data_IF_086916238124
#
_entry.id   IF_086916238124
#
_cell.length_a   1.000
_cell.length_b   1.000
_cell.length_c   1.000
_cell.angle_alpha   90.00
_cell.angle_beta   90.00
_cell.angle_gamma   90.00
#
_symmetry.space_group_name_H-M   'P 1'
#
loop_
_entity.id
_entity.type
_entity.pdbx_description
1 polymer ?
#
# COMPACT_ATOMS: atom_id res chain seq x y z
N UNK A 1 17.04 22.48 -12.35
CA UNK A 1 16.48 21.40 -11.52
C UNK A 1 14.89 22.04 -10.85
N UNK A 2 13.99 21.26 -11.82
CA UNK A 2 12.26 21.65 -10.98
C UNK A 2 12.12 20.76 -9.86
N UNK A 3 12.44 21.38 -8.55
CA UNK A 3 11.99 21.03 -7.42
C UNK A 3 10.93 20.73 -7.20
N UNK A 4 9.87 20.45 -8.17
CA UNK A 4 8.19 20.00 -7.99
C UNK A 4 8.40 19.55 -6.74
N UNK A 5 7.60 19.66 -5.78
CA UNK A 5 7.17 18.80 -4.18
C UNK A 5 6.47 17.60 -4.95
N UNK A 6 7.22 16.59 -4.50
CA UNK A 6 6.80 14.95 -4.66
C UNK A 6 5.51 15.10 -4.19
N UNK A 7 4.35 14.90 -4.70
CA UNK A 7 3.14 15.01 -3.51
C UNK A 7 3.23 13.56 -2.44
N UNK A 8 3.11 13.49 -1.44
CA UNK A 8 3.41 12.32 -1.45
C UNK A 8 2.14 11.08 -1.12
N UNK A 9 0.96 11.78 -0.84
CA UNK A 9 -0.45 10.60 -1.35
C UNK A 9 -0.44 10.42 -2.74
N UNK A 10 -0.08 11.38 -3.43
CA UNK A 10 -0.41 10.73 -5.23
C UNK A 10 1.20 9.76 -5.33
N UNK A 11 2.18 9.63 -4.56
CA UNK A 11 3.25 8.24 -4.95
C UNK A 11 2.56 7.72 -3.99
N UNK A 12 2.01 7.40 -3.08
CA UNK A 12 1.29 6.44 -1.44
C UNK A 12 0.30 5.89 -2.73
N UNK A 13 -0.41 6.38 -3.89
CA UNK A 13 -1.87 5.90 -5.08
C UNK A 13 -0.82 5.00 -5.59
N UNK A 14 0.27 5.64 -5.95
CA UNK A 14 0.91 5.28 -7.46
C UNK A 14 1.59 3.77 -7.07
N UNK A 15 2.08 3.76 -5.93
CA UNK A 15 2.78 2.67 -5.41
C UNK A 15 1.48 2.07 -5.56
N UNK A 16 0.18 1.98 -4.13
CA UNK A 16 -0.41 0.85 -4.20
C UNK A 16 -1.11 0.14 -5.56
N UNK A 17 -1.58 1.00 -6.61
CA UNK A 17 -1.81 0.74 -7.26
C UNK A 17 -1.15 -0.20 -8.27
N UNK A 18 0.19 0.19 -8.35
CA UNK A 18 1.52 -1.18 -8.66
C UNK A 18 1.42 -1.95 -8.14
N UNK A 19 1.00 -2.06 -6.88
CA UNK A 19 1.17 -2.98 -6.23
C UNK A 19 -0.24 -4.40 -5.91
N UNK A 20 -1.26 -3.75 -6.64
CA UNK A 20 -2.60 -4.42 -6.32
C UNK A 20 -2.67 -5.92 -7.24
N UNK A 21 -1.96 -5.14 -9.25
CA UNK A 21 -2.02 -6.35 -9.73
C UNK A 21 -1.45 -7.79 -9.62
N UNK A 22 0.04 -7.46 -9.08
CA UNK A 22 0.71 -8.54 -9.23
C UNK A 22 0.12 -9.58 -7.19
N UNK A 23 -0.29 -8.74 -6.92
CA UNK A 23 -1.27 -9.39 -5.30
C UNK A 23 -2.86 -9.95 -5.71
N UNK A 24 -3.16 -9.48 -7.02
CA UNK A 24 -4.88 -10.31 -7.50
C UNK A 24 -3.82 -11.09 -7.96
N UNK A 25 -3.20 -11.34 -9.30
CA UNK A 25 -2.34 -12.64 -9.59
C UNK A 25 -1.74 -14.21 -8.66
N UNK A 26 -1.85 -13.34 -7.53
CA UNK A 26 -1.01 -14.31 -6.61
C UNK A 26 -2.05 -15.02 -6.03
N UNK A 27 -3.34 -13.91 -5.84
CA UNK A 27 -4.15 -14.44 -4.71
C UNK A 27 -5.45 -15.39 -6.56
N UNK A 28 -5.10 -15.19 -7.10
CA UNK A 28 -5.97 -16.16 -8.34
C UNK A 28 -5.25 -17.14 -8.61
N UNK A 29 -3.66 -17.47 -8.53
CA UNK A 29 -2.96 -18.63 -7.96
C UNK A 29 -2.95 -19.29 -6.99
N UNK A 30 -3.13 -19.25 -5.99
CA UNK A 30 -3.02 -19.52 -4.88
C UNK A 30 -2.94 -21.20 -4.87
N UNK A 31 -4.04 -21.64 -5.63
CA UNK A 31 -4.00 -23.12 -5.23
C UNK A 31 -2.67 -23.84 -5.98
N UNK A 32 -2.14 -23.22 -7.25
CA UNK A 32 -0.99 -24.73 -8.06
C UNK A 32 0.25 -23.81 -8.12
N UNK A 33 0.78 -22.86 -7.08
CA UNK A 33 1.84 -22.30 -6.79
C UNK A 33 2.51 -21.48 -5.88
N UNK A 34 2.87 -21.55 -4.88
CA UNK A 34 3.05 -21.04 -3.84
C UNK A 34 3.85 -19.21 -4.59
N UNK A 35 3.01 -18.25 -4.51
CA UNK A 35 3.27 -16.97 -5.28
C UNK A 35 3.61 -16.02 -4.45
N UNK A 36 4.32 -16.68 -3.41
CA UNK A 36 5.36 -16.28 -1.97
C UNK A 36 6.64 -15.37 -2.75
N UNK A 37 7.11 -15.47 -3.56
CA UNK A 37 7.60 -14.55 -4.50
C UNK A 37 7.67 -13.69 -5.06
N UNK A 38 6.66 -13.44 -6.00
CA UNK A 38 5.96 -12.94 -6.31
C UNK A 38 5.01 -11.66 -5.41
N UNK A 39 4.74 -12.13 -4.70
CA UNK A 39 4.04 -11.24 -3.43
C UNK A 39 5.34 -10.22 -2.88
N UNK A 40 6.41 -11.28 -2.65
CA UNK A 40 7.30 -10.66 -2.11
C UNK A 40 8.22 -9.33 -2.56
N UNK A 41 8.00 -9.75 -4.63
CA UNK A 41 8.76 -8.43 -5.32
C UNK A 41 8.00 -7.40 -5.30
N UNK A 42 6.33 -7.63 -5.32
CA UNK A 42 5.82 -6.34 -5.31
C UNK A 42 5.68 -5.76 -4.37
N UNK A 43 5.96 -6.39 -3.01
CA UNK A 43 5.53 -5.54 -1.69
C UNK A 43 6.96 -4.67 -1.40
N UNK A 44 8.22 -5.72 -2.07
CA UNK A 44 9.42 -4.81 -2.01
C UNK A 44 9.57 -3.75 -3.19
N UNK A 45 8.91 -3.76 -4.15
CA UNK A 45 8.88 -2.62 -5.00
C UNK A 45 8.19 -1.43 -4.34
N UNK A 46 6.55 -1.65 -3.42
CA UNK A 46 6.25 -0.79 -3.03
C UNK A 46 6.90 -0.16 -2.12
N UNK A 47 7.30 -1.17 -1.08
CA UNK A 47 8.08 0.11 -0.02
C UNK A 47 9.37 0.63 -0.53
N UNK A 48 10.09 0.38 -1.69
CA UNK A 48 10.99 1.68 -2.00
C UNK A 48 10.34 2.34 -2.65
N UNK A 49 9.27 2.19 -3.49
CA UNK A 49 8.64 3.12 -3.99
C UNK A 49 8.08 4.92 -2.93
N UNK A 50 7.74 3.96 -1.79
CA UNK A 50 6.99 5.10 -0.53
C UNK A 50 8.16 5.14 -0.28
N UNK A 51 9.19 4.56 0.49
CA UNK A 51 10.21 5.24 1.33
C UNK A 51 10.63 6.45 0.92
N UNK A 52 10.39 7.61 -0.42
CA UNK A 52 11.37 8.86 0.14
C UNK A 52 10.50 9.65 0.58
N UNK A 53 9.01 8.80 0.95
CA UNK A 53 7.83 9.74 1.06
C UNK A 53 7.43 9.67 2.44
N UNK A 54 7.76 8.31 3.40
CA UNK A 54 7.44 8.03 4.19
C UNK A 54 6.95 8.66 5.37
N UNK A 55 8.09 10.13 5.61
CA UNK A 55 8.23 10.41 6.92
C UNK A 55 7.21 11.79 6.46
N UNK A 56 7.23 12.00 5.58
CA UNK A 56 6.16 13.15 5.06
C UNK A 56 4.43 12.85 5.26
N UNK A 57 4.05 11.34 5.10
CA UNK A 57 3.12 10.34 5.08
C UNK A 57 2.72 10.12 6.98
N UNK A 58 3.94 10.02 7.32
CA UNK A 58 3.27 9.85 8.93
C UNK A 58 3.31 11.07 9.36
N UNK A 59 3.93 12.00 8.92
CA UNK A 59 3.70 13.84 9.49
C UNK A 59 2.22 14.10 9.14
N UNK A 60 1.75 14.02 7.96
CA UNK A 60 -0.05 14.20 7.79
C UNK A 60 -0.59 13.18 8.43
N UNK A 61 -0.44 12.14 8.77
CA UNK A 61 -1.26 11.02 9.26
C UNK A 61 -1.10 11.43 10.89
N UNK A 62 0.58 12.02 11.40
CA UNK A 62 0.07 12.50 13.05
C UNK A 62 -0.71 13.75 12.53
N UNK A 63 -0.78 14.65 11.93
CA UNK A 63 -1.43 15.92 11.73
C UNK A 63 -2.77 15.75 12.04
N UNK A 64 -3.94 15.01 10.89
CA UNK A 64 -5.02 14.32 10.65
C UNK A 64 -5.04 12.78 11.35
N UNK A 65 -5.10 12.54 12.55
CA UNK A 65 -5.53 11.32 13.19
C UNK A 65 -6.82 10.62 12.95
N UNK A 66 -7.35 9.80 12.17
CA UNK A 66 -8.44 9.24 11.49
C UNK A 66 -8.72 10.09 10.35
N UNK A 67 -7.51 10.82 9.46
CA UNK A 67 -7.59 11.18 8.32
C UNK A 67 -7.71 9.85 6.92
N UNK A 68 -8.04 10.70 5.88
CA UNK A 68 -7.46 9.25 4.92
C UNK A 68 -6.29 8.79 5.12
N UNK A 69 -4.78 9.34 5.12
CA UNK A 69 -3.96 9.16 4.95
C UNK A 69 -3.14 8.36 6.41
N UNK A 70 -4.02 8.02 7.41
CA UNK A 70 -3.84 7.31 8.74
C UNK A 70 -4.67 6.33 8.23
N UNK A 71 -5.56 6.48 8.09
CA UNK A 71 -6.53 5.14 8.02
C UNK A 71 -5.84 4.67 6.92
N UNK A 72 -5.15 4.60 5.30
CA UNK A 72 -4.40 4.29 4.70
C UNK A 72 -3.24 3.24 5.02
N UNK A 73 -2.51 3.96 5.92
CA UNK A 73 -1.17 3.62 6.62
C UNK A 73 -1.62 2.63 7.50
N UNK A 74 -3.02 2.55 8.03
CA UNK A 74 -3.34 1.29 9.10
C UNK A 74 -3.86 0.53 8.52
N UNK A 75 -4.10 0.44 7.25
CA UNK A 75 -4.64 -0.93 6.37
C UNK A 75 -3.46 -1.24 6.19
N UNK A 76 -2.64 -0.48 5.12
CA UNK A 76 -1.19 -0.74 4.89
C UNK A 76 -0.39 -1.91 6.07
N UNK A 77 -0.48 -1.32 6.89
CA UNK A 77 0.19 -1.75 8.33
C UNK A 77 -0.23 -3.23 8.63
N UNK A 78 -1.63 -3.45 8.52
CA UNK A 78 -2.27 -4.82 8.86
C UNK A 78 -1.82 -5.68 7.69
N UNK A 79 -1.59 -5.31 6.34
CA UNK A 79 -1.76 -6.12 5.02
C UNK A 79 -0.32 -6.36 5.14
N UNK A 80 0.89 -6.31 5.81
CA UNK A 80 2.25 -6.12 5.87
C UNK A 80 2.27 -6.91 6.96
N UNK A 81 1.52 -7.48 8.65
CA UNK A 81 1.78 -7.87 9.67
C UNK A 81 1.15 -9.00 9.53
N UNK A 82 -0.22 -9.16 8.36
CA UNK A 82 -0.52 -10.93 7.69
C UNK A 82 0.23 -11.30 7.33
N UNK A 83 1.68 -10.52 6.33
CA UNK A 83 2.26 -11.61 5.76
C UNK A 83 3.66 -12.18 6.53
N UNK A 84 4.10 -11.14 8.01
CA UNK A 84 4.81 -11.67 9.02
C UNK A 84 4.34 -12.90 9.95
N UNK A 85 3.31 -13.12 9.75
CA UNK A 85 2.91 -14.78 10.28
C UNK A 85 2.48 -15.96 9.71
N UNK A 86 2.82 -15.61 8.12
CA UNK A 86 3.10 -16.79 7.28
C UNK A 86 2.00 -17.01 6.45
N UNK A 87 0.72 -16.37 6.34
CA UNK A 87 -0.01 -16.51 5.62
C UNK A 87 -0.35 -14.95 4.81
N UNK A 88 -0.02 -15.56 3.67
CA UNK A 88 -0.60 -14.20 2.70
C UNK A 88 -1.45 -14.93 2.32
N UNK A 89 -2.55 -14.23 2.91
CA UNK A 89 -4.24 -14.01 2.59
C UNK A 89 -4.63 -13.74 1.83
N UNK A 90 -5.82 -13.32 1.14
CA UNK A 90 -6.66 -12.72 0.43
C UNK A 90 -6.74 -11.32 1.09
N UNK A 91 -6.66 -11.20 2.23
CA UNK A 91 -6.63 -9.88 3.50
C UNK A 91 -5.28 -9.13 2.79
N UNK A 92 -4.62 -9.15 2.47
CA UNK A 92 -2.79 -8.47 2.00
C UNK A 92 -3.94 -7.80 0.95
N UNK A 93 -4.53 -8.44 -0.31
CA UNK A 93 -4.86 -7.24 -1.43
C UNK A 93 -6.31 -6.97 -0.65
N UNK A 94 -7.22 -7.06 0.09
CA UNK A 94 -8.27 -6.14 0.28
C UNK A 94 -7.86 -5.13 1.32
N UNK A 95 -6.86 -5.45 2.00
CA UNK A 95 -6.34 -4.30 2.80
C UNK A 95 -5.67 -3.03 2.31
N UNK A 96 -4.98 -3.42 1.32
CA UNK A 96 -4.62 -2.65 0.24
C UNK A 96 -5.85 -1.69 -0.97
N UNK A 97 -6.44 -2.50 -1.50
CA UNK A 97 -7.93 -1.97 -1.84
C UNK A 97 -8.46 -0.86 -0.62
N UNK A 98 -8.38 -1.22 0.63
CA UNK A 98 -9.10 -0.31 1.66
C UNK A 98 -8.23 1.05 1.65
N UNK A 99 -6.71 0.91 1.30
CA UNK A 99 -6.01 2.28 1.41
C UNK A 99 -6.65 3.23 0.44
N UNK A 100 -6.43 2.44 -0.78
CA UNK A 100 -6.80 3.48 -2.15
C UNK A 100 -7.96 3.68 -1.74
N UNK A 101 -8.69 2.90 -1.61
CA UNK A 101 -10.25 3.95 -1.21
C UNK A 101 -10.30 4.84 -0.64
N UNK A 102 -9.91 5.04 0.69
CA UNK A 102 -9.52 5.90 1.64
C UNK A 102 -8.93 6.74 1.06
N UNK A 103 -7.77 6.50 0.10
CA UNK A 103 -6.62 7.79 -0.37
C UNK A 103 -7.88 8.26 -1.39
N UNK A 104 -8.59 7.93 -1.86
CA UNK A 104 -9.56 8.82 -3.39
C UNK A 104 -10.52 9.11 -3.16
N UNK A 105 -11.07 8.94 -1.22
CA UNK A 105 -12.03 10.17 -1.17
C UNK A 105 -11.54 10.63 -0.80
N UNK A 106 -9.96 11.57 -0.12
CA UNK A 106 -9.59 12.54 0.30
C UNK A 106 -9.50 13.03 -0.89
N UNK A 107 -9.45 13.23 -2.59
CA UNK A 107 -9.32 13.79 -3.84
C UNK A 107 -10.67 14.35 -4.13
N UNK A 108 -11.91 14.06 -3.31
CA UNK A 108 -13.45 14.82 -3.22
C UNK A 108 -13.61 15.40 -2.71
N UNK A 109 -12.71 16.61 -2.04
CA UNK A 109 -13.37 17.16 -0.91
C UNK A 109 -12.38 18.57 -1.33
#
# INVERSE_FOLDING_TARGET
MNDQPVDPVSVLRDAIDAALPPLQLADDNADDNPAAADIEAALSTFARSVSPVLDQLAAMATAEPGGSVDAALKQLRRAFNHRGTGTISPTCRWQMQRAQIALNRHSQR
#
